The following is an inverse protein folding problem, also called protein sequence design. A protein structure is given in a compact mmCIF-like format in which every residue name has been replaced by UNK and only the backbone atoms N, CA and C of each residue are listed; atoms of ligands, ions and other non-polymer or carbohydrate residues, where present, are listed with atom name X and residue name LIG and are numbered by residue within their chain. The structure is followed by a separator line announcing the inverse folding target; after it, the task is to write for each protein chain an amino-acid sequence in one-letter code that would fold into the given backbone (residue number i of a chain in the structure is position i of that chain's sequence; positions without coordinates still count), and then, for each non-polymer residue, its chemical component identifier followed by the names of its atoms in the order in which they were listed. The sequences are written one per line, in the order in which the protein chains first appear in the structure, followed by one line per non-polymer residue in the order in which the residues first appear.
data_IF_319976042436
#
_entry.id   IF_319976042436
#
_cell.length_a   1.000
_cell.length_b   1.000
_cell.length_c   1.000
_cell.angle_alpha   90.00
_cell.angle_beta   90.00
_cell.angle_gamma   90.00
#
_symmetry.space_group_name_H-M   'P 1'
#
loop_
_entity.id
_entity.type
_entity.pdbx_description
1 polymer ?
#
# COMPACT_ATOMS: atom_id res chain seq x y z
N UNK A 1 5.08 18.18 -9.85
CA UNK A 1 4.68 17.54 -8.40
C UNK A 1 3.79 16.46 -9.04
N UNK A 2 3.28 15.51 -8.08
CA UNK A 2 2.50 14.29 -8.52
C UNK A 2 1.56 13.95 -7.23
N UNK A 3 0.49 13.44 -7.65
CA UNK A 3 -0.81 13.10 -7.26
C UNK A 3 -0.98 12.00 -7.01
N UNK A 4 -1.00 11.63 -5.66
CA UNK A 4 -1.78 10.16 -5.63
C UNK A 4 -2.79 9.61 -4.84
N UNK A 5 -4.17 9.18 -5.51
CA UNK A 5 -5.74 9.12 -4.26
C UNK A 5 -5.37 7.74 -3.85
N UNK A 6 -5.73 7.40 -2.34
CA UNK A 6 -6.04 6.44 -1.59
C UNK A 6 -7.51 6.15 -1.59
N UNK A 7 -7.81 4.62 -1.42
CA UNK A 7 -9.31 4.09 -1.24
C UNK A 7 -9.59 4.54 0.15
N UNK A 8 -10.48 4.68 0.48
CA UNK A 8 -11.50 5.56 2.09
C UNK A 8 -10.63 4.63 2.80
N UNK A 9 -10.51 3.09 3.00
CA UNK A 9 -10.26 2.38 4.59
C UNK A 9 -8.50 2.98 4.32
N UNK A 10 -7.23 3.76 3.76
CA UNK A 10 -6.55 4.41 4.30
C UNK A 10 -6.47 5.77 4.32
N UNK A 11 -7.38 6.56 4.42
CA UNK A 11 -7.41 7.72 4.57
C UNK A 11 -7.21 8.52 5.87
N UNK A 12 -7.52 7.94 6.66
CA UNK A 12 -7.19 8.45 8.19
C UNK A 12 -5.76 8.18 8.71
N UNK A 13 -5.59 7.09 8.08
CA UNK A 13 -3.56 6.47 7.69
C UNK A 13 -2.88 7.54 7.13
N UNK A 14 -3.25 7.48 6.43
CA UNK A 14 -2.11 8.87 5.15
C UNK A 14 -2.69 10.42 6.01
N UNK A 15 -3.63 10.80 6.30
CA UNK A 15 -4.04 11.79 6.94
C UNK A 15 -3.46 12.32 8.19
N UNK A 16 -3.15 11.01 9.43
CA UNK A 16 -2.31 11.37 10.16
C UNK A 16 -1.27 11.25 10.17
N UNK A 17 -0.48 10.77 8.88
CA UNK A 17 0.60 9.93 8.52
C UNK A 17 1.47 9.22 9.45
N UNK A 18 0.59 8.16 9.67
CA UNK A 18 1.22 6.70 9.76
C UNK A 18 1.38 5.96 8.99
N UNK A 19 0.55 5.80 7.76
CA UNK A 19 1.09 5.51 6.39
C UNK A 19 1.61 6.45 5.75
N UNK A 20 2.97 6.02 5.42
CA UNK A 20 4.06 6.74 4.56
C UNK A 20 4.36 6.22 3.40
N UNK A 21 3.95 5.23 3.16
CA UNK A 21 4.29 4.24 1.89
C UNK A 21 2.78 4.24 0.69
N UNK A 22 3.09 3.71 0.09
CA UNK A 22 2.39 3.35 -1.32
C UNK A 22 2.95 2.52 -2.31
N UNK A 23 2.36 1.30 -2.71
CA UNK A 23 2.83 0.78 -3.82
C UNK A 23 1.88 1.20 -5.04
N UNK A 24 2.34 1.63 -6.58
CA UNK A 24 1.73 1.90 -7.51
C UNK A 24 2.23 1.10 -8.77
N UNK A 25 1.36 0.97 -9.77
CA UNK A 25 1.88 -0.04 -10.96
C UNK A 25 2.62 1.18 -11.50
N UNK A 26 3.70 1.12 -12.48
CA UNK A 26 4.24 1.83 -13.23
C UNK A 26 3.26 3.38 -14.37
N UNK A 27 3.85 3.52 -14.32
CA UNK A 27 3.12 5.19 -15.07
C UNK A 27 4.42 5.80 -15.36
N UNK A 28 4.23 6.43 -16.34
CA UNK A 28 4.85 7.66 -17.40
C UNK A 28 5.63 8.61 -16.10
N UNK A 29 5.42 8.78 -15.39
CA UNK A 29 5.86 9.80 -13.90
C UNK A 29 5.29 9.06 -12.62
N UNK A 30 6.69 8.76 -11.63
CA UNK A 30 6.31 9.19 -10.11
C UNK A 30 7.00 10.27 -10.09
N UNK A 31 6.73 10.07 -8.51
CA UNK A 31 7.53 11.47 -7.66
C UNK A 31 9.23 11.51 -7.40
N UNK A 32 10.09 12.17 -7.27
CA UNK A 32 11.24 11.82 -7.00
C UNK A 32 11.51 12.07 -6.04
N UNK A 33 12.96 11.52 -5.30
CA UNK A 33 13.37 11.53 -3.77
C UNK A 33 13.51 13.63 -3.95
N UNK A 34 13.08 14.36 -3.05
CA UNK A 34 13.04 15.41 -2.37
C UNK A 34 11.77 16.16 -3.34
N UNK A 35 11.31 15.69 -4.36
CA UNK A 35 9.65 16.47 -4.37
C UNK A 35 8.59 16.27 -3.77
N UNK A 36 7.74 17.39 -3.35
CA UNK A 36 6.22 16.96 -2.84
C UNK A 36 5.70 16.43 -3.53
N UNK A 37 4.55 15.12 -3.01
CA UNK A 37 3.62 14.28 -3.07
C UNK A 37 1.93 14.77 -2.49
N UNK A 38 1.33 15.09 -3.33
CA UNK A 38 -0.03 15.47 -3.29
C UNK A 38 -0.79 14.06 -2.35
N UNK A 39 -0.96 14.05 -2.02
CA UNK A 39 -2.23 12.81 -1.05
C UNK A 39 -3.66 12.76 -1.09
N UNK A 40 -4.02 12.40 -1.92
CA UNK A 40 -5.95 12.86 -1.67
C UNK A 40 -6.30 11.39 -1.79
N UNK A 41 -7.83 11.89 -1.37
CA UNK A 41 -8.93 10.86 -1.19
C UNK A 41 -9.61 11.12 -2.37
N UNK A 42 -10.62 10.27 -3.04
CA UNK A 42 -11.61 10.15 -3.97
C UNK A 42 -11.28 11.37 -5.38
N UNK A 43 -10.32 11.19 -5.59
CA UNK A 43 -9.58 12.18 -7.02
C UNK A 43 -10.27 11.81 -8.24
N UNK A 44 -10.83 13.12 -8.57
CA UNK A 44 -11.37 13.00 -9.70
C UNK A 44 -12.97 13.13 -9.62
N UNK A 45 -13.75 13.11 -8.03
CA UNK A 45 -14.87 12.79 -7.77
C UNK A 45 -15.09 14.23 -7.40
N UNK A 46 -16.68 14.22 -7.11
CA UNK A 46 -16.64 15.41 -5.96
C UNK A 46 -16.69 15.18 -4.85
N UNK A 47 -16.39 13.77 -4.62
CA UNK A 47 -15.84 13.62 -2.92
C UNK A 47 -14.15 13.66 -2.71
N UNK A 48 -13.51 14.47 -3.26
CA UNK A 48 -12.09 14.91 -4.04
C UNK A 48 -11.82 15.62 -2.33
N UNK A 49 -10.76 14.86 -1.65
CA UNK A 49 -10.32 15.34 -0.57
C UNK A 49 -8.58 15.19 -0.31
N UNK A 50 -8.00 16.34 0.41
CA UNK A 50 -6.43 16.65 0.25
C UNK A 50 -6.52 16.28 1.80
N UNK A 51 -5.54 15.30 2.08
CA UNK A 51 -5.20 14.19 3.15
C UNK A 51 -4.31 14.50 4.11
N UNK A 52 -3.23 15.58 3.27
CA UNK A 52 -1.97 15.87 3.99
C UNK A 52 -2.10 17.29 3.88
N UNK A 53 -1.94 18.50 4.60
CA UNK A 53 -0.86 19.81 4.23
C UNK A 53 -0.17 20.49 5.86
N UNK A 54 1.15 20.35 4.68
CA UNK A 54 1.64 20.81 3.55
C UNK A 54 2.64 19.54 3.50
N UNK A 55 1.69 19.50 2.02
CA UNK A 55 2.68 18.37 1.04
C UNK A 55 3.78 17.39 1.47
N UNK A 56 3.59 16.27 1.65
CA UNK A 56 4.58 15.56 2.55
C UNK A 56 5.93 15.05 1.15
N UNK A 57 7.33 15.03 1.89
CA UNK A 57 8.12 15.15 0.83
C UNK A 57 8.58 13.25 0.45
N UNK A 58 8.49 13.46 -1.00
CA UNK A 58 8.83 12.01 -1.54
C UNK A 58 10.84 11.72 -0.98
N UNK A 59 10.98 10.47 -0.03
CA UNK A 59 11.82 10.44 0.57
C UNK A 59 12.98 8.95 -0.52
N UNK A 60 11.76 8.35 -1.02
CA UNK A 60 12.75 7.30 -1.94
C UNK A 60 11.58 6.64 -2.78
N UNK A 61 12.02 5.96 -4.06
CA UNK A 61 11.16 5.14 -4.79
C UNK A 61 12.10 4.31 -5.26
N UNK A 62 11.45 2.64 -5.40
CA UNK A 62 12.03 1.51 -5.35
C UNK A 62 11.19 0.71 -6.18
N UNK A 63 11.98 -0.12 -7.13
CA UNK A 63 10.70 -1.08 -7.73
C UNK A 63 10.63 -2.05 -6.68
N UNK A 64 9.44 -2.31 -6.97
CA UNK A 64 8.57 -3.17 -6.26
C UNK A 64 7.90 -4.44 -7.05
N UNK A 65 7.97 -6.07 -6.85
CA UNK A 65 7.19 -7.01 -7.71
C UNK A 65 6.82 -7.87 -5.98
N UNK A 66 4.90 -7.83 -6.49
CA UNK A 66 4.60 -8.71 -5.62
C UNK A 66 4.04 -9.94 -6.73
N UNK A 67 3.80 -10.84 -5.50
CA UNK A 67 3.17 -12.19 -6.24
C UNK A 67 2.01 -12.54 -5.27
N UNK A 68 0.76 -12.95 -5.94
CA UNK A 68 -0.12 -13.50 -5.53
C UNK A 68 -0.46 -14.70 -6.19
N UNK A 69 -0.85 -15.75 -4.98
CA UNK A 69 -1.34 -16.93 -4.98
C UNK A 69 -2.49 -17.55 -4.87
N UNK A 70 -3.47 -17.58 -5.22
CA UNK A 70 -4.61 -18.66 -4.20
C UNK A 70 -3.98 -20.12 -3.56
N UNK A 71 -3.35 -20.25 -3.63
CA UNK A 71 -2.68 -21.42 -3.40
C UNK A 71 -2.01 -21.26 -2.18
N UNK A 72 -2.26 -20.24 -1.62
CA UNK A 72 -1.72 -19.96 0.03
C UNK A 72 -2.71 -19.06 0.12
N UNK A 73 -2.77 -19.47 1.58
CA UNK A 73 -3.90 -18.75 2.49
C UNK A 73 -3.85 -17.78 2.62
N UNK A 74 -2.86 -16.94 2.87
CA UNK A 74 -2.18 -15.70 2.77
C UNK A 74 -2.20 -14.80 1.29
N UNK A 75 -2.72 -15.41 0.42
CA UNK A 75 -2.09 -14.98 -1.23
C UNK A 75 -1.06 -14.24 -1.55
N UNK A 76 -0.50 -13.75 -0.49
CA UNK A 76 1.09 -12.95 -1.03
C UNK A 76 2.38 -14.28 -1.11
N UNK A 77 2.28 -14.76 -1.74
CA UNK A 77 3.68 -15.58 -2.20
C UNK A 77 4.97 -15.11 -1.84
N UNK A 78 5.45 -13.61 -2.47
CA UNK A 78 6.34 -12.92 -2.13
C UNK A 78 6.28 -11.69 -2.55
N UNK A 79 7.12 -10.74 -1.83
CA UNK A 79 7.66 -9.25 -2.16
C UNK A 79 8.87 -9.47 -2.09
N UNK A 80 9.73 -8.82 -3.86
CA UNK A 80 11.20 -8.59 -3.83
C UNK A 80 11.03 -6.73 -3.88
N UNK A 81 11.64 -6.13 -3.07
CA UNK A 81 11.63 -4.77 -3.36
C UNK A 81 13.27 -4.45 -3.58
N UNK A 82 13.44 -3.59 -4.78
CA UNK A 82 14.69 -3.20 -5.09
C UNK A 82 15.34 -4.59 -5.12
N UNK A 83 14.93 -5.43 -5.80
CA UNK A 83 16.00 -7.48 -6.25
C UNK A 83 16.22 -7.71 -5.29
N UNK A 84 15.82 -7.34 -3.67
CA UNK A 84 15.61 -7.85 -2.64
C UNK A 84 15.05 -8.84 -2.07
N UNK A 85 14.81 -10.17 -1.93
CA UNK A 85 12.86 -10.49 -1.64
C UNK A 85 13.32 -10.60 0.04
N UNK A 86 12.12 -10.20 0.56
CA UNK A 86 11.29 -9.72 1.82
C UNK A 86 11.18 -11.22 2.70
N UNK A 87 11.62 -11.43 3.95
CA UNK A 87 11.18 -12.76 4.72
C UNK A 87 9.81 -12.51 4.82
N UNK A 88 9.08 -13.63 5.49
CA UNK A 88 8.31 -13.69 6.41
C UNK A 88 7.47 -12.53 7.10
N UNK A 89 8.42 -12.34 8.16
CA UNK A 89 7.90 -10.97 9.36
C UNK A 89 8.11 -9.97 8.75
N UNK A 90 9.51 -9.54 7.34
CA UNK A 90 9.17 -8.82 6.67
C UNK A 90 8.07 -7.94 5.42
N UNK A 91 7.63 -8.60 5.13
CA UNK A 91 6.30 -9.17 4.64
C UNK A 91 5.30 -8.62 5.67
N UNK A 92 4.52 -9.15 6.71
CA UNK A 92 3.99 -8.79 7.57
C UNK A 92 4.23 -7.09 8.27
N UNK A 93 5.50 -7.35 8.16
CA UNK A 93 5.79 -5.43 8.77
C UNK A 93 5.25 -4.50 7.57
N UNK A 94 6.20 -4.78 6.17
CA UNK A 94 5.57 -4.23 4.88
C UNK A 94 4.66 -4.34 4.82
N UNK A 95 2.99 -4.95 4.95
CA UNK A 95 2.00 -4.70 5.08
C UNK A 95 1.09 -4.01 6.18
N UNK A 96 1.73 -4.08 7.45
CA UNK A 96 1.05 -3.11 8.59
C UNK A 96 1.90 -1.71 8.06
N UNK A 97 3.25 -1.60 7.52
CA UNK A 97 3.40 -0.05 6.83
C UNK A 97 2.34 0.64 6.19
N UNK A 98 2.09 -0.27 5.14
CA UNK A 98 1.27 -0.52 3.52
C UNK A 98 0.11 -0.12 4.22
N UNK A 99 -0.66 -0.34 5.61
CA UNK A 99 -1.60 0.44 6.47
C UNK A 99 -2.82 -0.59 5.91
N UNK A 100 -2.43 -1.82 5.84
CA UNK A 100 -3.09 -3.41 6.69
C UNK A 100 -3.49 -3.86 7.44
N UNK A 101 -2.33 -3.35 8.24
CA UNK A 101 -2.74 -3.33 10.06
C UNK A 101 -4.48 -4.07 10.45
N UNK A 102 -4.20 -4.96 11.23
CA UNK A 102 -5.60 -5.65 11.53
C UNK A 102 -6.95 -4.47 12.65
N UNK A 103 -5.89 -3.45 13.41
CA UNK A 103 -6.57 -2.49 13.98
C UNK A 103 -7.30 -1.40 13.37
N UNK A 104 -6.14 -1.19 11.66
CA UNK A 104 -6.88 -0.03 11.32
C UNK A 104 -7.63 -0.36 10.05
N UNK A 105 -7.87 -1.58 9.64
CA UNK A 105 -8.87 -2.02 8.34
C UNK A 105 -9.89 -2.86 8.64
N UNK A 106 -9.62 -3.96 9.79
CA UNK A 106 -10.39 -4.98 10.69
C UNK A 106 -9.73 -6.12 9.83
N UNK A 107 -10.49 -7.35 10.28
CA UNK A 107 -9.72 -8.76 10.52
C UNK A 107 -11.16 -9.31 9.52
N UNK A 108 -10.89 -8.94 8.17
CA UNK A 108 -11.67 -9.45 6.92
C UNK A 108 -11.50 -11.02 6.76
N UNK A 109 -10.51 -12.05 7.37
CA UNK A 109 -10.45 -13.43 7.56
C UNK A 109 -11.16 -14.09 8.79
N UNK A 110 -11.47 -12.88 9.83
CA UNK A 110 -11.90 -13.38 10.88
C UNK A 110 -13.38 -12.99 10.33
N UNK A 111 -14.04 -12.25 9.78
CA UNK A 111 -15.28 -12.41 9.44
C UNK A 111 -15.67 -13.38 8.14
N UNK A 112 -14.93 -13.80 7.60
CA UNK A 112 -15.13 -15.17 6.62
C UNK A 112 -15.11 -16.47 6.87
N UNK A 113 -13.94 -16.80 7.89
CA UNK A 113 -13.59 -18.07 7.69
C UNK A 113 -13.73 -18.26 9.48
N UNK A 114 -13.87 -17.46 10.60
CA UNK A 114 -13.85 -17.82 12.21
C UNK A 114 -12.45 -17.73 12.53
N UNK A 115 -10.85 -17.37 12.05
CA UNK A 115 -9.71 -17.13 12.03
C UNK A 115 -8.78 -15.85 12.08
N UNK A 116 -8.42 -15.38 12.95
CA UNK A 116 -7.58 -14.31 13.35
C UNK A 116 -6.60 -14.49 12.04
N UNK A 117 -6.97 -13.00 11.20
CA UNK A 117 -5.67 -12.54 9.92
C UNK A 117 -4.72 -11.48 10.38
N UNK A 118 -4.25 -11.74 9.78
CA UNK A 118 -3.12 -10.58 9.81
C UNK A 118 -2.86 -9.62 8.70
N UNK A 119 -2.18 -9.26 8.56
CA UNK A 119 -1.58 -7.27 7.70
C UNK A 119 -1.44 -8.14 6.33
N UNK A 120 -0.42 -9.18 6.34
CA UNK A 120 0.05 -9.70 5.13
C UNK A 120 -1.42 -10.52 4.62
N UNK A 121 -2.56 -10.83 5.24
CA UNK A 121 -3.78 -11.82 4.86
C UNK A 121 -4.66 -10.70 4.29
N UNK A 122 -4.94 -9.60 5.20
CA UNK A 122 -5.36 -8.35 4.39
C UNK A 122 -5.09 -7.77 3.33
N UNK A 123 -3.82 -7.48 2.95
CA UNK A 123 -2.77 -6.86 2.00
C UNK A 123 -3.35 -8.18 0.53
N UNK A 124 -3.01 -9.69 1.11
CA UNK A 124 -3.38 -10.57 0.33
C UNK A 124 -4.94 -10.63 -0.33
N UNK A 125 -5.80 -10.51 0.18
CA UNK A 125 -7.30 -10.42 -0.12
C UNK A 125 -7.34 -9.45 -0.94
N UNK A 126 -6.73 -7.95 -0.32
CA UNK A 126 -6.97 -7.14 -1.17
C UNK A 126 -6.32 -6.76 -2.60
N UNK A 127 -5.28 -7.28 -2.49
CA UNK A 127 -3.92 -7.26 -4.00
C UNK A 127 -5.29 -8.67 -5.19
N UNK A 128 -5.56 -9.93 -4.40
CA UNK A 128 -6.46 -10.49 -5.15
C UNK A 128 -7.73 -9.75 -5.96
N UNK A 129 -8.23 -9.03 -4.66
CA UNK A 129 -9.69 -8.52 -5.70
C UNK A 129 -9.24 -7.34 -6.80
N UNK A 130 -8.36 -6.82 -6.39
CA UNK A 130 -8.13 -5.88 -6.86
C UNK A 130 -7.10 -6.07 -8.56
N UNK A 131 -6.53 -6.85 -8.55
CA UNK A 131 -5.25 -6.92 -9.49
C UNK A 131 -5.33 -8.73 -9.72
N UNK A 132 -6.33 -9.44 -8.92
CA UNK A 132 -6.42 -10.71 -9.42
C UNK A 132 -4.61 -11.79 -8.96
N UNK A 133 -4.68 -13.27 -9.11
CA UNK A 133 -3.23 -14.02 -9.30
C UNK A 133 -2.50 -13.58 -10.17
N UNK A 134 -1.23 -13.45 -9.99
CA UNK A 134 -0.24 -13.47 -10.54
C UNK A 134 0.74 -12.38 -10.18
N UNK A 135 1.58 -12.12 -10.82
CA UNK A 135 3.06 -10.81 -11.15
C UNK A 135 2.54 -9.66 -11.16
N UNK A 136 2.62 -8.72 -9.78
CA UNK A 136 2.44 -7.02 -10.33
C UNK A 136 3.46 -6.57 -10.01
N UNK A 137 4.04 -6.00 -10.90
CA UNK A 137 5.43 -4.80 -11.20
C UNK A 137 4.91 -3.28 -10.94
N UNK A 138 6.04 -2.91 -10.18
CA UNK A 138 5.44 -1.24 -10.39
C UNK A 138 6.66 -0.54 -9.14
N UNK A 139 6.23 0.67 -8.59
CA UNK A 139 7.02 1.26 -7.40
C UNK A 139 6.44 1.29 -6.68
N UNK A 140 7.19 1.26 -4.89
CA UNK A 140 7.01 1.94 -4.14
C UNK A 140 7.78 2.72 -4.00
N UNK A 141 6.70 4.05 -3.43
CA UNK A 141 6.83 5.30 -3.13
C UNK A 141 6.76 5.57 -1.63
N UNK A 142 7.47 5.88 -1.38
CA UNK A 142 7.72 6.65 0.11
C UNK A 142 7.92 8.14 0.49
N UNK A 143 7.31 8.46 1.82
CA UNK A 143 7.34 9.94 1.90
C UNK A 143 7.78 10.12 3.64
N UNK A 144 7.89 11.38 3.48
CA UNK A 144 8.14 11.51 5.18
C UNK A 144 7.42 13.62 5.28
N UNK A 145 7.09 13.18 6.62
CA UNK A 145 6.13 15.05 6.60
C UNK A 145 7.03 16.31 6.33
N UNK A 146 6.67 17.00 5.69
CA UNK A 146 7.50 18.17 5.27
C UNK A 146 8.11 19.09 6.75
#
# INVERSE_FOLDING_TARGET
MVAYSFKAMFAPQVSALTKRQTVRADRKRHARPGEAVQLFQGMRTRHCVKLVNPDPICIRVRPIAIVTTWLLEEFIASIVIDGRPLHRDEIEAFAVADGFAVEHVGDCRMKQIGRAGSARWNMGAFWNAEHGEGLFDGQLIEWEPA
#
